data_IF_134979960577
#
_entry.id   IF_134979960577
#
_cell.length_a   1.000
_cell.length_b   1.000
_cell.length_c   1.000
_cell.angle_alpha   90.00
_cell.angle_beta   90.00
_cell.angle_gamma   90.00
#
_symmetry.space_group_name_H-M   'P 1'
#
loop_
_entity.id
_entity.type
_entity.pdbx_description
1 polymer ?
#
# COMPACT_ATOMS: atom_id res chain seq x y z
N UNK A 1 -14.93 14.12 21.05
CA UNK A 1 -13.23 14.56 21.08
C UNK A 1 -12.94 14.25 19.33
N UNK A 2 -12.36 15.98 19.75
CA UNK A 2 -11.89 16.25 17.98
C UNK A 2 -10.81 15.50 17.51
N UNK A 3 -10.89 15.03 16.58
CA UNK A 3 -9.74 14.10 15.89
C UNK A 3 -9.01 14.40 14.66
N UNK A 4 -9.56 16.15 14.50
CA UNK A 4 -9.45 17.15 13.20
C UNK A 4 -7.84 17.66 13.56
N UNK A 5 -7.07 17.27 14.35
CA UNK A 5 -5.94 18.36 14.88
C UNK A 5 -4.36 17.63 14.43
N UNK A 6 -4.46 16.47 13.67
CA UNK A 6 -2.97 16.14 13.45
C UNK A 6 -2.54 15.93 11.85
N UNK A 7 -2.69 16.68 10.89
CA UNK A 7 -2.28 16.95 9.56
C UNK A 7 -1.09 17.88 9.43
N UNK A 8 -0.28 16.73 9.71
CA UNK A 8 1.26 17.45 8.89
C UNK A 8 1.20 17.86 7.88
N UNK A 9 1.67 18.87 7.73
CA UNK A 9 1.80 19.45 6.21
C UNK A 9 3.74 20.05 5.99
N UNK A 10 3.93 19.80 4.75
CA UNK A 10 5.28 20.00 4.39
C UNK A 10 5.16 21.56 3.36
N UNK A 11 6.26 21.72 3.01
CA UNK A 11 6.41 22.89 2.10
C UNK A 11 6.69 22.25 0.56
N UNK A 12 6.12 22.02 -0.13
CA UNK A 12 6.68 21.67 -1.06
C UNK A 12 6.71 22.95 -2.38
N UNK A 13 7.33 23.51 -3.08
CA UNK A 13 7.38 23.89 -4.03
C UNK A 13 6.48 25.32 -3.35
N UNK A 14 6.34 25.94 -2.75
CA UNK A 14 6.15 27.00 -2.67
C UNK A 14 4.35 26.76 -1.65
N UNK A 15 4.37 25.37 -1.92
CA UNK A 15 2.47 25.30 -1.67
C UNK A 15 2.68 24.45 -0.28
N UNK A 16 1.56 24.37 0.29
CA UNK A 16 1.56 23.49 1.50
C UNK A 16 0.72 22.48 1.52
N UNK A 17 1.27 21.53 1.56
CA UNK A 17 0.74 20.05 1.05
C UNK A 17 1.03 18.38 2.29
N UNK A 18 -0.27 17.96 2.50
CA UNK A 18 -0.24 17.18 3.88
C UNK A 18 0.75 16.08 3.40
N UNK A 19 1.72 16.14 3.80
CA UNK A 19 3.26 14.95 4.55
C UNK A 19 2.29 13.85 4.05
N UNK A 20 1.32 13.52 3.92
CA UNK A 20 0.78 11.76 3.94
C UNK A 20 0.65 12.07 2.06
N UNK A 21 -0.07 12.85 1.75
CA UNK A 21 -0.31 13.47 0.42
C UNK A 21 1.11 12.92 -0.41
N UNK A 22 1.76 13.65 0.37
CA UNK A 22 3.61 13.60 -0.42
C UNK A 22 4.26 12.33 -0.22
N UNK A 23 4.32 11.38 0.58
CA UNK A 23 4.86 10.27 1.64
C UNK A 23 3.90 9.35 0.28
N UNK A 24 2.90 9.47 0.22
CA UNK A 24 2.00 8.70 -1.24
C UNK A 24 2.69 8.40 -1.98
N UNK A 25 3.27 9.05 -3.14
CA UNK A 25 4.33 9.32 -3.96
C UNK A 25 4.74 8.45 -4.20
N UNK A 26 5.83 8.13 -2.82
CA UNK A 26 6.89 7.22 -3.00
C UNK A 26 7.23 6.27 -2.08
N UNK A 27 6.28 6.10 -1.04
CA UNK A 27 6.09 5.02 0.08
C UNK A 27 4.93 4.03 -0.21
N UNK A 28 5.26 2.99 0.04
CA UNK A 28 4.24 1.98 0.06
C UNK A 28 3.74 1.84 1.99
N UNK A 29 2.38 1.56 1.91
CA UNK A 29 1.24 1.60 2.79
C UNK A 29 1.70 0.78 3.84
N UNK A 30 2.87 0.10 4.06
CA UNK A 30 3.29 -0.99 4.74
C UNK A 30 4.49 0.08 5.91
N UNK A 31 5.10 1.49 4.76
CA UNK A 31 5.63 2.37 5.17
C UNK A 31 7.59 2.11 4.25
N UNK A 32 7.24 1.16 3.30
CA UNK A 32 8.78 1.24 2.73
C UNK A 32 8.67 1.78 1.97
N UNK A 33 9.99 2.31 1.53
CA UNK A 33 10.60 3.49 0.35
C UNK A 33 10.26 2.35 -1.19
N UNK A 34 9.67 2.99 -1.79
CA UNK A 34 10.09 3.11 -3.42
C UNK A 34 11.07 3.83 -3.77
N UNK A 35 12.35 3.78 -3.94
CA UNK A 35 13.38 4.16 -3.92
C UNK A 35 13.40 5.09 -5.33
N UNK A 36 12.49 4.34 -5.99
CA UNK A 36 13.31 4.46 -7.81
C UNK A 36 11.96 5.65 -8.05
N UNK A 37 10.79 5.45 -7.48
CA UNK A 37 9.59 7.18 -7.66
C UNK A 37 9.97 8.17 -6.63
N UNK A 38 10.67 8.13 -5.81
CA UNK A 38 11.17 8.94 -5.02
C UNK A 38 12.46 9.29 -5.36
N UNK A 39 13.19 8.69 -5.98
CA UNK A 39 14.00 9.65 -7.01
C UNK A 39 13.57 10.35 -8.00
N UNK A 40 12.39 9.65 -9.12
CA UNK A 40 12.24 10.69 -10.15
C UNK A 40 11.58 11.35 -9.24
N UNK A 41 10.39 11.61 -8.44
CA UNK A 41 10.37 12.68 -7.79
C UNK A 41 11.08 13.90 -7.42
N UNK A 42 12.20 13.73 -6.83
CA UNK A 42 12.99 14.02 -6.28
C UNK A 42 13.75 15.18 -7.26
N UNK A 43 14.16 14.46 -8.32
CA UNK A 43 14.75 14.83 -9.58
C UNK A 43 13.91 15.80 -10.54
N UNK A 44 12.55 15.73 -10.36
CA UNK A 44 11.97 16.46 -11.47
C UNK A 44 11.50 17.88 -10.36
N UNK A 45 11.70 17.78 -8.99
CA UNK A 45 11.40 19.06 -7.99
C UNK A 45 12.90 19.92 -8.22
N UNK A 46 14.00 19.33 -8.04
CA UNK A 46 15.20 19.89 -7.64
C UNK A 46 15.33 20.70 -9.57
N UNK A 47 15.96 20.07 -10.51
CA UNK A 47 15.64 20.32 -11.85
C UNK A 47 14.79 21.42 -12.06
N UNK A 48 13.28 21.62 -11.59
CA UNK A 48 12.68 22.85 -11.55
C UNK A 48 13.04 24.38 -10.94
N UNK A 49 13.87 23.59 -10.12
CA UNK A 49 14.43 25.03 -9.21
C UNK A 49 15.93 25.13 -9.53
N UNK A 50 16.27 23.61 -10.21
CA UNK A 50 17.62 24.78 -10.97
C UNK A 50 18.20 25.71 -12.14
N UNK A 51 16.73 26.28 -12.81
CA UNK A 51 16.66 26.86 -13.84
C UNK A 51 17.09 28.21 -13.58
N UNK A 52 17.16 28.85 -12.50
CA UNK A 52 17.41 30.27 -11.73
C UNK A 52 19.15 30.46 -11.30
N UNK A 53 19.70 31.76 -11.63
CA UNK A 53 20.80 31.96 -11.31
C UNK A 53 21.10 31.70 -9.77
N UNK A 54 22.11 31.07 -9.17
CA UNK A 54 22.22 30.82 -7.43
C UNK A 54 21.46 29.39 -7.21
N UNK A 55 20.74 28.86 -8.35
CA UNK A 55 19.96 27.69 -7.81
C UNK A 55 20.32 26.62 -7.30
N UNK A 56 21.61 26.53 -6.81
CA UNK A 56 22.05 25.41 -6.25
C UNK A 56 22.19 25.17 -4.65
N UNK A 57 22.19 26.73 -4.34
CA UNK A 57 21.57 26.76 -3.01
C UNK A 57 20.35 27.21 -2.31
N UNK A 58 19.40 27.36 -3.02
CA UNK A 58 18.04 27.50 -2.96
C UNK A 58 18.22 26.02 -2.95
N UNK A 59 18.03 25.11 -4.25
CA UNK A 59 17.78 24.12 -4.54
C UNK A 59 18.29 23.06 -2.86
N UNK A 60 19.56 23.44 -2.36
CA UNK A 60 20.11 23.39 -1.38
C UNK A 60 18.98 22.84 -0.07
N UNK A 61 18.82 24.17 0.07
CA UNK A 61 18.02 24.80 1.75
C UNK A 61 16.24 24.11 1.13
N UNK A 62 15.50 23.93 -0.18
CA UNK A 62 14.63 23.12 0.04
C UNK A 62 14.93 21.90 0.21
N UNK A 63 15.57 21.36 -0.11
CA UNK A 63 15.70 20.12 0.22
C UNK A 63 16.02 19.64 1.58
N UNK A 64 16.52 20.52 2.20
CA UNK A 64 17.19 20.29 3.67
C UNK A 64 15.74 20.57 4.60
N UNK A 65 14.73 21.44 4.31
CA UNK A 65 13.68 21.62 4.95
C UNK A 65 12.46 20.46 4.10
N UNK A 66 12.52 20.15 2.96
CA UNK A 66 11.74 18.89 2.69
C UNK A 66 12.29 17.66 3.61
N UNK A 67 13.13 17.39 3.86
CA UNK A 67 14.00 16.01 4.34
C UNK A 67 13.72 16.02 5.68
N UNK A 68 14.00 17.18 6.79
CA UNK A 68 13.76 17.60 8.14
C UNK A 68 12.31 16.92 8.69
N UNK A 69 10.90 17.19 7.77
CA UNK A 69 9.69 17.29 7.87
C UNK A 69 9.82 15.65 7.86
N UNK A 70 10.02 15.23 6.43
CA UNK A 70 9.95 13.70 6.68
C UNK A 70 10.47 12.59 7.24
N UNK A 71 11.81 12.66 7.43
CA UNK A 71 12.91 12.12 7.99
C UNK A 71 12.34 11.98 9.87
N UNK A 72 11.71 13.61 10.15
CA UNK A 72 11.25 13.37 11.80
C UNK A 72 10.22 12.56 12.21
N UNK A 73 8.95 12.59 10.62
CA UNK A 73 8.31 11.25 10.71
C UNK A 73 8.40 9.98 10.65
N UNK A 74 9.33 9.56 10.11
CA UNK A 74 9.81 8.44 9.70
C UNK A 74 10.09 7.85 11.41
N UNK A 75 11.29 8.52 11.53
CA UNK A 75 11.83 8.26 12.71
C UNK A 75 11.27 8.47 13.99
N UNK A 76 10.11 9.08 14.29
CA UNK A 76 8.79 9.04 15.43
C UNK A 76 7.92 7.75 15.22
N UNK A 77 7.96 7.39 13.88
CA UNK A 77 7.44 6.15 13.78
C UNK A 77 8.08 4.91 13.60
N UNK A 78 9.41 5.30 14.14
CA UNK A 78 10.30 3.93 14.28
C UNK A 78 10.95 3.48 12.63
N UNK A 79 10.82 4.13 11.92
CA UNK A 79 10.91 3.73 10.43
C UNK A 79 12.72 3.98 10.03
N UNK A 80 13.43 3.70 11.02
CA UNK A 80 14.52 4.46 10.68
C UNK A 80 15.64 3.52 9.60
N UNK A 81 15.29 2.35 8.88
CA UNK A 81 15.85 1.75 8.00
C UNK A 81 15.18 2.62 6.17
N UNK A 82 14.34 2.93 6.67
CA UNK A 82 13.26 3.73 5.94
C UNK A 82 13.92 5.39 5.81
N UNK A 83 14.13 5.62 6.64
CA UNK A 83 14.66 7.34 6.52
C UNK A 83 16.05 6.84 6.69
N UNK A 84 17.09 6.04 6.84
CA UNK A 84 18.39 6.09 6.38
C UNK A 84 18.13 5.68 4.75
N UNK A 85 17.23 4.80 3.96
CA UNK A 85 17.08 4.91 2.79
C UNK A 85 16.75 6.20 1.78
N UNK A 86 15.79 7.01 2.12
CA UNK A 86 15.85 8.21 1.83
C UNK A 86 16.31 8.54 1.84
N UNK A 87 17.45 9.53 2.96
CA UNK A 87 18.54 10.07 3.23
C UNK A 87 19.61 9.92 1.88
N UNK A 88 19.93 8.53 1.99
CA UNK A 88 20.99 7.83 1.01
C UNK A 88 20.32 8.78 -0.22
N UNK A 89 18.85 8.21 -0.87
CA UNK A 89 18.92 8.55 -2.25
C UNK A 89 18.63 9.83 -2.52
N UNK A 90 18.28 10.60 -1.46
CA UNK A 90 17.90 12.33 -1.50
C UNK A 90 19.71 12.99 -1.74
N UNK A 91 20.25 12.39 -1.32
CA UNK A 91 22.13 12.65 -1.09
C UNK A 91 22.55 12.78 -2.54
N UNK A 92 22.33 11.11 -2.95
CA UNK A 92 22.65 10.86 -4.42
C UNK A 92 22.24 11.94 -5.65
N UNK A 93 20.70 11.78 -5.23
CA UNK A 93 20.41 12.47 -6.79
C UNK A 93 20.50 14.03 -6.65
N UNK A 94 20.95 14.65 -5.08
CA UNK A 94 21.40 15.72 -5.28
C UNK A 94 23.16 16.39 -5.80
N UNK A 95 23.41 15.27 -5.40
CA UNK A 95 24.89 15.24 -5.84
C UNK A 95 24.95 15.15 -7.58
N UNK A 96 23.97 13.81 -8.17
CA UNK A 96 23.80 13.99 -9.66
C UNK A 96 23.64 15.35 -10.64
N UNK A 97 22.93 15.94 -9.92
CA UNK A 97 22.41 17.60 -10.39
C UNK A 97 23.57 18.82 -9.93
N UNK A 98 24.89 18.34 -9.41
CA UNK A 98 25.64 19.21 -8.93
C UNK A 98 25.08 20.39 -7.81
N UNK A 99 24.28 19.61 -6.88
CA UNK A 99 23.92 20.45 -5.92
C UNK A 99 24.83 20.27 -4.82
N UNK A 100 26.14 20.78 -4.07
CA UNK A 100 27.15 20.67 -3.25
C UNK A 100 26.82 20.99 -2.04
N UNK A 101 25.40 21.93 -1.49
CA UNK A 101 25.48 21.86 -0.59
C UNK A 101 24.08 21.80 0.07
N UNK A 102 23.85 20.99 0.88
CA UNK A 102 22.47 21.05 1.82
C UNK A 102 22.82 21.21 2.86
N UNK A 103 21.92 21.69 3.86
CA UNK A 103 22.46 22.29 5.15
C UNK A 103 21.46 21.65 5.67
N UNK A 104 21.64 20.03 6.70
CA UNK A 104 21.08 19.89 7.58
C UNK A 104 21.02 20.13 9.24
N UNK A 105 20.23 19.36 9.85
CA UNK A 105 20.11 20.06 11.73
C UNK A 105 21.04 18.82 11.80
N UNK A 106 21.90 19.15 12.73
CA UNK A 106 23.41 18.60 13.58
C UNK A 106 22.49 17.39 14.15
N UNK A 107 21.24 17.29 14.78
CA UNK A 107 20.26 16.00 15.33
C UNK A 107 20.02 15.69 14.41
N UNK A 108 19.69 15.56 13.65
CA UNK A 108 19.02 14.91 12.36
C UNK A 108 20.20 13.89 11.91
N UNK A 109 21.09 14.37 11.57
CA UNK A 109 22.41 13.78 11.40
C UNK A 109 22.56 12.96 12.09
N UNK A 110 22.89 13.46 13.71
CA UNK A 110 23.38 12.36 14.30
C UNK A 110 22.35 10.97 14.78
N UNK A 111 21.04 10.87 14.72
CA UNK A 111 20.16 10.07 14.44
C UNK A 111 20.49 9.42 13.37
N UNK A 112 20.52 9.72 12.16
CA UNK A 112 20.78 8.41 10.78
C UNK A 112 22.24 7.85 11.37
N UNK A 113 23.11 8.98 11.51
CA UNK A 113 24.45 8.18 11.91
C UNK A 113 24.81 6.83 12.71
N UNK A 114 23.52 6.89 13.93
CA UNK A 114 23.46 5.98 14.57
C UNK A 114 22.85 4.94 14.26
N UNK A 115 22.08 4.99 13.37
CA UNK A 115 21.71 4.00 12.65
C UNK A 115 22.27 2.72 11.45
N UNK A 116 23.03 4.08 11.06
CA UNK A 116 24.12 3.28 9.51
C UNK A 116 25.29 3.26 9.98
N UNK A 117 25.55 3.25 11.03
CA UNK A 117 27.16 2.83 11.47
C UNK A 117 26.62 1.53 12.37
N UNK A 118 25.71 0.60 13.26
CA UNK A 118 25.32 -0.58 13.32
C UNK A 118 26.02 -1.51 12.18
N UNK A 119 26.98 -2.55 12.99
CA UNK A 119 27.90 -3.59 12.16
C UNK A 119 26.61 -4.72 11.84
N UNK A 120 25.62 -4.91 12.97
CA UNK A 120 24.79 -5.76 12.36
C UNK A 120 23.81 -5.17 11.51
N UNK A 121 23.74 -3.80 10.57
CA UNK A 121 22.89 -3.51 9.91
C UNK A 121 23.51 -3.84 8.14
N UNK A 122 25.01 -3.66 8.39
CA UNK A 122 25.38 -4.27 6.84
C UNK A 122 25.85 -5.34 6.53
N UNK A 123 26.07 -6.47 7.71
CA UNK A 123 25.85 -7.52 7.70
C UNK A 123 24.49 -8.30 7.36
N UNK A 124 23.63 -8.16 7.73
CA UNK A 124 22.01 -8.39 8.12
C UNK A 124 21.57 -8.01 6.83
N UNK A 125 22.16 -6.63 6.04
CA UNK A 125 21.42 -6.34 4.77
C UNK A 125 22.18 -6.79 3.72
N UNK A 126 23.64 -7.67 3.54
CA UNK A 126 23.72 -8.39 2.37
C UNK A 126 23.48 -9.98 2.61
N UNK A 127 23.48 -10.52 3.52
CA UNK A 127 22.82 -12.10 4.25
C UNK A 127 21.11 -11.70 3.94
N UNK A 128 20.82 -11.16 4.09
CA UNK A 128 19.31 -10.73 4.24
C UNK A 128 18.55 -11.27 2.81
N UNK A 129 19.19 -10.28 1.82
CA UNK A 129 19.12 -10.00 0.31
C UNK A 129 18.94 -11.36 -0.44
N UNK A 130 20.35 -12.42 -0.02
CA UNK A 130 20.64 -13.55 -0.49
C UNK A 130 19.45 -15.21 0.06
N UNK A 131 18.85 -14.86 1.26
CA UNK A 131 17.63 -14.91 1.84
C UNK A 131 16.42 -14.71 1.50
N UNK A 132 16.37 -13.52 1.10
CA UNK A 132 14.72 -12.94 0.74
C UNK A 132 14.67 -13.46 -0.19
N UNK A 133 15.74 -13.69 -1.47
CA UNK A 133 15.21 -13.61 -2.77
C UNK A 133 15.05 -15.59 -2.64
N UNK A 134 15.48 -16.12 -1.73
CA UNK A 134 15.15 -17.82 -1.68
C UNK A 134 14.11 -18.01 -1.16
N UNK A 135 13.30 -16.94 -0.06
CA UNK A 135 12.15 -17.35 0.35
C UNK A 135 11.12 -16.48 -0.91
N UNK A 136 11.64 -15.70 -1.69
CA UNK A 136 10.66 -15.02 -2.17
C UNK A 136 9.76 -16.45 -3.14
N UNK A 137 11.31 -17.32 -3.64
CA UNK A 137 10.95 -17.91 -4.58
C UNK A 137 10.54 -19.41 -4.36
N UNK A 138 10.47 -19.46 -2.85
CA UNK A 138 9.78 -20.54 -2.26
C UNK A 138 8.45 -20.23 -2.10
N UNK A 139 7.85 -19.01 -1.97
CA UNK A 139 6.68 -18.64 -1.86
C UNK A 139 5.84 -18.28 -3.44
N UNK A 140 6.46 -18.28 -4.31
CA UNK A 140 6.25 -18.24 -5.79
C UNK A 140 5.88 -19.59 -6.04
N UNK A 141 6.48 -20.72 -5.86
CA UNK A 141 6.47 -22.08 -6.21
C UNK A 141 5.23 -22.90 -5.11
N UNK A 142 4.77 -22.08 -4.03
CA UNK A 142 3.90 -22.61 -3.04
C UNK A 142 2.46 -21.99 -3.22
N UNK A 143 2.63 -20.92 -3.97
CA UNK A 143 1.41 -20.69 -4.89
C UNK A 143 1.22 -21.65 -6.30
N UNK A 144 1.95 -22.09 -6.68
CA UNK A 144 2.06 -22.67 -7.87
C UNK A 144 1.20 -23.87 -7.48
N UNK A 145 1.95 -24.57 -5.88
CA UNK A 145 1.75 -25.91 -5.97
C UNK A 145 0.27 -25.98 -5.34
N UNK A 146 -0.05 -25.00 -4.20
CA UNK A 146 -1.06 -24.68 -3.37
C UNK A 146 -2.93 -24.53 -4.27
N UNK A 147 -1.89 -23.38 -5.58
CA UNK A 147 -3.38 -23.63 -6.25
C UNK A 147 -3.58 -24.78 -7.71
N UNK A 148 -2.52 -25.48 -7.72
CA UNK A 148 -2.68 -26.89 -8.79
C UNK A 148 -3.73 -27.90 -8.24
N UNK A 149 -2.35 -28.52 -7.05
CA UNK A 149 -3.39 -29.35 -6.17
C UNK A 149 -4.51 -29.41 -5.19
N UNK A 150 -4.46 -27.98 -4.66
CA UNK A 150 -5.03 -27.54 -3.24
C UNK A 150 -3.91 -27.45 -1.89
N UNK A 151 -4.60 -26.58 -1.13
CA UNK A 151 -3.73 -26.45 0.04
C UNK A 151 -3.37 -27.65 0.92
N UNK A 152 -4.45 -28.12 1.07
CA UNK A 152 -4.27 -29.80 1.75
C UNK A 152 -3.75 -31.02 1.12
N UNK A 153 -4.13 -31.14 0.02
CA UNK A 153 -3.14 -32.11 -0.98
C UNK A 153 -1.46 -31.54 -1.33
N UNK A 154 -1.66 -30.16 -1.20
CA UNK A 154 0.11 -30.22 -1.37
C UNK A 154 0.93 -30.55 -0.31
N UNK A 155 2.08 -30.60 -0.60
CA UNK A 155 3.34 -30.58 0.33
C UNK A 155 4.31 -30.19 0.02
N UNK A 156 5.12 -29.56 1.54
CA UNK A 156 6.14 -29.44 1.32
C UNK A 156 7.43 -30.13 0.24
N UNK A 157 7.32 -31.01 0.22
CA UNK A 157 8.13 -31.60 -0.89
C UNK A 157 8.12 -31.06 -2.62
N UNK A 158 6.82 -31.18 -2.67
CA UNK A 158 6.47 -30.45 -3.78
C UNK A 158 7.53 -29.09 -4.24
N UNK A 159 6.69 -28.12 -2.89
CA UNK A 159 6.67 -26.85 -3.00
C UNK A 159 8.81 -27.01 -2.76
N UNK A 160 9.27 -27.57 -2.33
CA UNK A 160 11.46 -27.60 -2.31
C UNK A 160 11.61 -27.81 -3.39
N UNK A 161 10.39 -28.75 -4.28
CA UNK A 161 11.49 -29.54 -5.85
C UNK A 161 11.01 -28.48 -7.09
N UNK A 162 9.79 -27.73 -6.49
CA UNK A 162 9.31 -26.49 -7.38
C UNK A 162 10.24 -25.39 -7.58
N UNK A 163 10.55 -25.21 -6.25
CA UNK A 163 11.88 -23.87 -6.32
C UNK A 163 12.93 -24.09 -6.02
N UNK A 164 13.20 -25.28 -6.64
CA UNK A 164 14.63 -25.79 -6.72
C UNK A 164 15.28 -25.63 -5.49
N UNK A 165 14.77 -26.26 -4.11
CA UNK A 165 15.81 -26.15 -3.41
C UNK A 165 15.81 -27.51 -1.92
N UNK A 166 16.28 -27.59 -0.97
CA UNK A 166 16.05 -28.70 -0.29
C UNK A 166 15.40 -28.84 0.65
N UNK A 167 14.27 -29.36 1.14
CA UNK A 167 13.57 -30.08 1.99
C UNK A 167 13.36 -28.97 3.02
N UNK A 168 14.53 -29.23 3.82
CA UNK A 168 15.24 -28.54 5.21
C UNK A 168 15.46 -27.12 4.55
N UNK A 169 15.52 -26.51 3.95
CA UNK A 169 15.71 -25.19 3.20
C UNK A 169 14.73 -24.45 3.37
N UNK A 170 12.80 -24.79 2.57
CA UNK A 170 12.19 -24.69 3.16
C UNK A 170 11.69 -24.35 4.57
N UNK A 171 11.80 -25.84 5.34
CA UNK A 171 11.67 -25.32 7.23
C UNK A 171 12.52 -24.69 7.46
N UNK A 172 13.35 -23.81 6.74
CA UNK A 172 14.20 -22.89 7.68
C UNK A 172 13.86 -21.82 7.63
N UNK A 173 13.11 -21.55 6.50
CA UNK A 173 12.07 -20.39 6.28
C UNK A 173 10.95 -20.11 7.02
N UNK A 174 10.45 -21.37 6.55
CA UNK A 174 8.97 -21.61 7.14
C UNK A 174 8.67 -22.54 8.17
N UNK A 175 8.02 -22.84 9.45
CA UNK A 175 7.69 -23.80 10.51
C UNK A 175 7.09 -24.97 9.96
N UNK A 176 6.37 -24.56 9.13
CA UNK A 176 4.90 -25.49 8.66
C UNK A 176 4.67 -24.99 7.36
N UNK A 177 3.74 -26.34 6.85
CA UNK A 177 2.79 -25.72 5.19
C UNK A 177 2.09 -24.62 5.72
N UNK A 178 1.38 -24.19 6.93
CA UNK A 178 0.31 -23.21 7.17
C UNK A 178 1.16 -22.08 7.64
N UNK A 179 2.01 -21.89 8.34
CA UNK A 179 3.20 -20.98 8.33
C UNK A 179 3.53 -20.29 6.75
N UNK A 180 4.01 -21.25 6.07
CA UNK A 180 4.12 -20.95 4.34
C UNK A 180 3.08 -20.29 3.79
N UNK A 181 1.99 -20.78 4.19
CA UNK A 181 0.44 -20.25 3.40
C UNK A 181 0.04 -19.00 4.13
N UNK A 182 0.25 -18.78 5.59
CA UNK A 182 0.38 -17.49 6.28
C UNK A 182 1.01 -15.98 6.05
N UNK A 183 2.26 -16.75 5.39
CA UNK A 183 3.57 -15.73 4.85
C UNK A 183 3.63 -15.30 3.50
N UNK A 184 2.81 -16.50 2.70
CA UNK A 184 2.25 -15.88 1.09
C UNK A 184 1.11 -14.95 1.51
N UNK A 185 0.25 -14.93 2.14
CA UNK A 185 -0.72 -14.29 2.15
C UNK A 185 -0.22 -13.25 2.59
N UNK A 186 0.58 -12.66 3.87
CA UNK A 186 1.48 -11.64 3.97
C UNK A 186 1.88 -10.90 2.75
N UNK A 187 2.98 -11.34 2.29
CA UNK A 187 3.59 -11.11 1.26
C UNK A 187 2.36 -10.75 -0.26
N UNK A 188 1.59 -10.98 -0.21
CA UNK A 188 0.36 -10.95 -1.21
C UNK A 188 -0.16 -9.32 -1.13
N UNK A 189 -0.43 -9.34 0.45
CA UNK A 189 -1.04 -8.54 0.97
C UNK A 189 -0.17 -7.21 1.19
N UNK A 190 0.50 -7.15 1.35
CA UNK A 190 2.01 -5.74 0.91
C UNK A 190 2.12 -5.85 -0.09
N UNK A 191 1.89 -6.47 -1.72
CA UNK A 191 2.14 -6.36 -2.73
C UNK A 191 0.84 -5.43 -3.37
N UNK A 192 -0.14 -5.79 -2.64
CA UNK A 192 -1.73 -5.43 -3.16
C UNK A 192 -1.51 -3.77 -2.40
N UNK A 193 -0.96 -3.78 -1.28
CA UNK A 193 -1.26 -2.84 -0.07
C UNK A 193 0.08 -1.87 -1.18
N UNK A 194 1.07 -1.99 -1.50
CA UNK A 194 1.67 -0.81 -2.75
C UNK A 194 1.14 -0.81 -4.08
N UNK A 195 0.72 -1.79 -4.66
CA UNK A 195 -0.10 -1.20 -5.58
C UNK A 195 -1.00 -0.28 -5.53
N UNK A 196 -2.20 -0.46 -4.71
CA UNK A 196 -3.25 0.44 -3.98
C UNK A 196 -2.49 2.30 -3.44
N UNK A 197 -1.52 2.12 -3.29
CA UNK A 197 -0.90 3.76 -2.29
C UNK A 197 -0.64 4.27 -3.78
N UNK A 198 -0.44 4.01 -4.91
CA UNK A 198 -0.11 4.55 -5.92
C UNK A 198 -1.42 5.53 -6.72
N UNK A 199 -2.59 3.98 -6.43
CA UNK A 199 -3.82 4.69 -7.02
C UNK A 199 -4.63 6.38 -6.14
N UNK A 200 -4.32 6.11 -4.95
CA UNK A 200 -4.36 6.91 -3.82
C UNK A 200 -3.59 8.16 -4.16
N UNK A 201 -2.76 8.52 -4.60
CA UNK A 201 -1.96 9.34 -4.87
C UNK A 201 -2.16 10.53 -6.70
N UNK A 202 -3.22 10.09 -7.33
CA UNK A 202 -3.33 10.64 -8.52
C UNK A 202 -4.65 11.68 -8.94
N UNK A 203 -5.96 11.29 -8.18
CA UNK A 203 -6.95 11.66 -8.50
C UNK A 203 -7.59 13.25 -8.16
N UNK A 204 -8.10 14.11 -8.81
CA UNK A 204 -8.45 15.17 -7.94
C UNK A 204 -10.07 15.25 -7.52
N UNK A 205 -10.76 14.11 -7.54
CA UNK A 205 -12.06 13.84 -7.03
C UNK A 205 -12.35 12.58 -6.07
N UNK A 206 -13.22 12.39 -5.54
CA UNK A 206 -13.89 12.08 -4.63
C UNK A 206 -13.98 10.44 -5.97
N UNK A 207 -14.60 10.53 -6.80
CA UNK A 207 -15.21 9.70 -8.14
C UNK A 207 -14.75 8.83 -8.14
N UNK A 208 -13.32 9.78 -8.96
CA UNK A 208 -12.50 9.28 -9.62
C UNK A 208 -11.23 8.70 -8.88
N UNK A 209 -11.09 9.06 -7.76
CA UNK A 209 -10.15 7.90 -6.86
C UNK A 209 -10.78 6.18 -6.46
N UNK A 210 -12.25 6.79 -6.04
CA UNK A 210 -12.89 5.31 -5.74
C UNK A 210 -12.91 4.66 -7.19
N UNK A 211 -13.09 5.01 -8.80
CA UNK A 211 -12.98 4.33 -9.90
C UNK A 211 -11.69 4.02 -10.25
N UNK A 212 -10.43 5.01 -9.95
CA UNK A 212 -8.94 3.95 -9.78
C UNK A 212 -9.10 3.01 -9.10
N UNK A 213 -9.49 2.95 -7.93
CA UNK A 213 -9.32 1.64 -6.73
C UNK A 213 -9.80 0.62 -7.22
N UNK A 214 -11.13 0.99 -7.86
CA UNK A 214 -11.99 -0.12 -7.89
C UNK A 214 -11.25 -0.71 -9.50
N UNK A 215 -10.72 -0.28 -10.07
CA UNK A 215 -9.85 -0.59 -11.10
C UNK A 215 -8.76 -1.56 -11.09
N UNK A 216 -7.68 -0.71 -10.01
CA UNK A 216 -6.76 -1.39 -9.74
C UNK A 216 -6.92 -2.63 -9.06
N UNK A 217 -8.01 -2.91 -7.80
CA UNK A 217 -8.34 -3.57 -7.17
C UNK A 217 -8.79 -5.21 -8.10
N UNK A 218 -9.80 -5.21 -9.07
CA UNK A 218 -10.34 -5.69 -10.37
C UNK A 218 -9.18 -6.25 -10.91
N UNK A 219 -8.32 -5.57 -11.54
CA UNK A 219 -7.30 -5.97 -11.92
C UNK A 219 -5.94 -6.89 -11.16
N UNK A 220 -5.77 -6.43 -10.06
CA UNK A 220 -5.01 -6.98 -9.04
C UNK A 220 -5.31 -8.31 -9.32
N UNK A 221 -6.68 -8.65 -9.41
CA UNK A 221 -7.43 -10.11 -8.69
C UNK A 221 -7.29 -10.63 -9.86
N UNK A 222 -7.89 -9.97 -10.69
CA UNK A 222 -7.50 -10.76 -12.15
C UNK A 222 -6.23 -11.05 -12.31
N UNK A 223 -5.30 -10.41 -12.11
CA UNK A 223 -3.67 -10.74 -12.32
C UNK A 223 -3.15 -12.05 -11.23
N UNK A 224 -3.91 -11.87 -10.46
CA UNK A 224 -3.44 -12.68 -8.69
C UNK A 224 -4.87 -13.57 -8.86
N UNK A 225 -5.90 -14.36 -9.33
CA UNK A 225 -6.53 -15.12 -9.44
C UNK A 225 -6.45 -16.46 -8.97
N UNK A 226 -5.40 -17.03 -9.25
CA UNK A 226 -4.87 -18.15 -8.18
C UNK A 226 -4.77 -18.05 -7.23
N UNK A 227 -4.17 -17.06 -6.57
CA UNK A 227 -3.81 -16.73 -4.92
C UNK A 227 -5.47 -16.30 -4.57
N UNK A 228 -6.17 -15.57 -4.83
CA UNK A 228 -7.85 -15.49 -4.88
C UNK A 228 -8.60 -17.11 -4.40
N UNK A 229 -8.42 -17.01 -5.76
CA UNK A 229 -9.07 -18.87 -5.52
C UNK A 229 -8.96 -19.78 -4.19
N UNK A 230 -7.29 -19.26 -3.84
CA UNK A 230 -6.45 -20.09 -3.28
C UNK A 230 -7.36 -19.61 -1.17
N UNK A 231 -7.40 -17.97 -1.73
CA UNK A 231 -8.09 -17.52 -0.15
C UNK A 231 -9.45 -17.76 0.17
N UNK A 232 -10.27 -18.29 -0.96
CA UNK A 232 -11.90 -18.51 -0.69
C UNK A 232 -11.93 -19.84 -0.33
N UNK A 233 -11.08 -20.50 -1.34
CA UNK A 233 -11.04 -22.17 -0.64
C UNK A 233 -10.89 -22.42 0.71
N UNK A 234 -9.88 -21.87 0.96
CA UNK A 234 -9.15 -22.00 2.22
C UNK A 234 -10.29 -21.15 3.65
N UNK A 235 -11.04 -19.94 3.30
CA UNK A 235 -11.96 -19.38 4.22
C UNK A 235 -13.55 -19.93 4.18
N UNK A 236 -13.80 -21.00 2.78
CA UNK A 236 -14.83 -21.58 3.06
C UNK A 236 -14.91 -23.02 4.35
N UNK A 237 -13.87 -23.59 3.61
CA UNK A 237 -13.52 -24.74 4.11
C UNK A 237 -12.89 -25.06 5.55
N UNK A 238 -12.09 -24.30 5.94
CA UNK A 238 -11.67 -24.05 7.08
C UNK A 238 -12.52 -22.16 7.75
N UNK A 239 -13.04 -22.26 8.81
CA UNK A 239 -13.50 -21.29 9.28
C UNK A 239 -12.38 -20.43 10.53
N UNK A 240 -11.15 -20.70 9.21
CA UNK A 240 -9.64 -19.67 9.39
C UNK A 240 -9.93 -18.32 9.51
N UNK A 241 -9.58 -17.85 9.98
CA UNK A 241 -9.90 -16.22 9.96
C UNK A 241 -8.61 -15.66 9.35
N UNK A 242 -8.47 -16.45 8.11
CA UNK A 242 -7.53 -16.24 6.90
C UNK A 242 -7.85 -15.12 6.34
N UNK A 243 -8.76 -14.98 5.96
CA UNK A 243 -9.69 -14.42 4.78
C UNK A 243 -10.02 -13.29 5.89
N UNK A 244 -10.49 -12.78 6.52
CA UNK A 244 -10.31 -11.70 7.43
C UNK A 244 -8.99 -11.33 7.94
N UNK A 245 -8.18 -12.20 8.42
CA UNK A 245 -6.78 -11.21 8.44
C UNK A 245 -6.24 -10.59 6.87
N UNK A 246 -6.60 -11.47 6.11
CA UNK A 246 -6.49 -11.13 4.38
C UNK A 246 -6.86 -9.16 4.18
N UNK A 247 -8.42 -9.26 4.79
CA UNK A 247 -8.89 -7.99 4.55
C UNK A 247 -8.19 -6.93 5.51
N UNK A 248 -8.37 -7.76 7.21
CA UNK A 248 -8.09 -6.44 8.01
C UNK A 248 -6.59 -6.34 7.66
N UNK A 249 -5.87 -6.80 7.53
CA UNK A 249 -4.20 -6.68 6.85
C UNK A 249 -4.71 -5.19 5.64
N UNK A 250 -5.50 -5.57 5.10
CA UNK A 250 -5.62 -4.06 3.45
C UNK A 250 -6.21 -2.95 4.52
N UNK A 251 -7.38 -3.15 5.03
CA UNK A 251 -8.36 -2.24 5.46
C UNK A 251 -7.46 -1.37 6.92
N UNK A 252 -5.86 -2.01 7.75
CA UNK A 252 -5.24 -2.05 8.70
C UNK A 252 -3.97 -0.52 8.40
N UNK A 253 -3.67 -1.27 7.01
CA UNK A 253 -2.61 -1.12 6.49
C UNK A 253 -3.00 -0.24 5.40
N UNK A 254 -3.84 0.43 5.09
CA UNK A 254 -4.44 1.67 4.36
C UNK A 254 -4.34 3.01 5.09
N UNK A 255 -3.80 3.23 6.02
CA UNK A 255 -3.82 4.32 7.04
C UNK A 255 -4.20 5.84 5.89
N UNK A 256 -3.55 5.54 4.70
CA UNK A 256 -3.31 6.70 4.27
C UNK A 256 -4.95 7.14 3.11
N UNK A 257 -5.10 5.76 3.10
CA UNK A 257 -6.25 5.55 2.46
C UNK A 257 -7.71 6.05 3.60
N UNK A 258 -8.18 5.86 4.85
CA UNK A 258 -8.47 6.21 5.92
C UNK A 258 -8.13 8.02 6.21
N UNK A 259 -7.24 8.63 6.17
CA UNK A 259 -6.91 9.86 6.20
C UNK A 259 -7.54 10.62 5.08
N UNK A 260 -7.08 10.08 3.98
CA UNK A 260 -7.82 10.63 2.75
C UNK A 260 -9.38 10.53 2.89
N UNK A 261 -10.05 9.92 3.13
CA UNK A 261 -11.14 9.66 2.60
C UNK A 261 -11.76 10.56 3.94
N UNK A 262 -10.83 10.66 5.16
CA UNK A 262 -11.34 11.60 6.00
C UNK A 262 -11.04 13.19 5.96
N UNK A 263 -10.46 12.83 5.24
CA UNK A 263 -10.34 14.58 4.50
C UNK A 263 -11.40 15.16 3.74
N UNK A 264 -11.98 13.84 2.33
CA UNK A 264 -13.04 14.35 1.68
C UNK A 264 -14.12 14.02 2.74
N UNK A 265 -14.63 13.46 3.06
CA UNK A 265 -15.46 13.58 4.39
C UNK A 265 -15.13 14.96 5.20
N UNK A 266 -14.36 15.53 5.77
CA UNK A 266 -14.55 17.14 6.08
C UNK A 266 -14.76 17.88 4.91
N UNK A 267 -14.36 17.71 3.72
CA UNK A 267 -15.04 18.68 2.72
C UNK A 267 -16.31 18.61 2.44
N UNK A 268 -17.38 17.53 3.03
CA UNK A 268 -18.66 17.36 2.61
C UNK A 268 -19.02 16.51 1.58
N UNK A 269 -18.07 15.85 0.82
CA UNK A 269 -18.22 15.01 -0.70
C UNK A 269 -18.45 13.62 -0.50
N UNK A 270 -18.40 13.35 0.97
CA UNK A 270 -18.74 11.50 1.33
C UNK A 270 -20.17 11.66 2.21
N UNK A 271 -21.21 10.94 1.83
CA UNK A 271 -22.20 10.78 2.85
C UNK A 271 -21.81 9.21 4.37
N UNK A 272 -20.26 8.92 4.17
CA UNK A 272 -19.81 8.18 4.51
C UNK A 272 -19.78 8.16 6.61
N UNK A 273 -20.79 7.68 7.11
CA UNK A 273 -20.87 7.58 8.75
C UNK A 273 -19.54 6.79 9.05
N UNK A 274 -18.92 5.80 8.32
CA UNK A 274 -17.89 5.08 8.93
C UNK A 274 -16.80 4.36 8.03
N UNK A 275 -15.66 4.60 7.88
CA UNK A 275 -14.54 3.87 6.78
C UNK A 275 -14.63 2.69 6.40
N UNK A 276 -14.43 2.23 7.99
CA UNK A 276 -14.62 0.37 8.23
C UNK A 276 -15.67 0.21 7.36
N UNK A 277 -16.85 0.50 7.65
CA UNK A 277 -18.39 0.10 7.22
C UNK A 277 -18.44 0.23 5.61
N UNK A 278 -18.07 1.70 5.17
CA UNK A 278 -17.89 1.16 3.85
C UNK A 278 -16.86 0.82 2.91
N UNK A 279 -15.44 0.29 3.50
CA UNK A 279 -14.40 -0.14 3.08
C UNK A 279 -14.50 -1.79 2.80
N UNK A 280 -15.56 -2.26 4.17
CA UNK A 280 -16.16 -3.19 3.93
C UNK A 280 -17.12 -3.95 3.41
N UNK A 281 -18.17 -2.54 3.16
CA UNK A 281 -19.12 -3.13 2.10
C UNK A 281 -18.60 -3.35 0.16
N UNK A 282 -17.97 -2.33 0.61
CA UNK A 282 -16.99 -2.04 -1.57
C UNK A 282 -16.26 -3.76 -1.70
N UNK A 283 -15.14 -3.73 -0.28
CA UNK A 283 -14.54 -4.95 -0.71
C UNK A 283 -15.48 -6.20 -0.87
N UNK A 284 -16.57 -6.28 0.28
CA UNK A 284 -17.57 -8.01 0.08
C UNK A 284 -18.16 -7.47 -1.32
N UNK A 285 -18.15 -6.54 -1.81
CA UNK A 285 -19.53 -6.82 -2.78
C UNK A 285 -18.78 -6.68 -4.20
N UNK A 286 -17.35 -6.10 -4.26
CA UNK A 286 -16.19 -6.74 -5.22
C UNK A 286 -16.00 -8.46 -4.82
N UNK A 287 -15.45 -8.88 -3.69
CA UNK A 287 -15.73 -10.39 -3.22
C UNK A 287 -16.90 -11.42 -3.61
N UNK A 288 -17.82 -10.58 -3.86
CA UNK A 288 -19.31 -11.59 -4.58
C UNK A 288 -19.03 -11.49 -5.99
N UNK A 289 -18.49 -10.06 -6.47
CA UNK A 289 -18.74 -10.53 -7.88
C UNK A 289 -17.38 -11.36 -8.19
N UNK A 290 -16.52 -11.57 -7.68
CA UNK A 290 -15.16 -12.27 -8.08
C UNK A 290 -15.39 -13.81 -7.63
N UNK A 291 -16.68 -14.09 -6.28
CA UNK A 291 -17.09 -15.10 -6.87
C UNK A 291 -17.96 -16.05 -7.60
N UNK A 292 -18.88 -14.58 -8.13
CA UNK A 292 -19.74 -14.78 -9.30
C UNK A 292 -18.48 -15.44 -10.75
N UNK A 293 -17.62 -14.51 -11.43
CA UNK A 293 -16.42 -14.78 -12.23
C UNK A 293 -15.82 -16.68 -11.75
N UNK A 294 -15.55 -16.65 -10.73
CA UNK A 294 -14.80 -18.14 -10.53
C UNK A 294 -16.23 -19.00 -10.50
N UNK A 295 -16.96 -19.00 -10.68
CA UNK A 295 -18.19 -20.15 -10.70
C UNK A 295 -18.79 -20.03 -11.97
N UNK A 296 -18.40 -18.83 -13.41
CA UNK A 296 -18.62 -19.09 -14.70
C UNK A 296 -17.33 -19.03 -15.04
N UNK A 297 -16.49 -19.98 -14.40
CA UNK A 297 -14.85 -20.48 -14.83
C UNK A 297 -14.13 -19.27 -15.39
N UNK A 298 -14.34 -18.44 -15.01
CA UNK A 298 -13.66 -17.53 -15.37
C UNK A 298 -13.19 -16.79 -17.39
N UNK A 299 -14.66 -17.76 -17.59
CA UNK A 299 -15.16 -17.28 -19.33
C UNK A 299 -15.00 -15.95 -19.99
N UNK A 300 -14.87 -15.25 -19.23
CA UNK A 300 -14.54 -13.19 -19.74
C UNK A 300 -13.48 -12.55 -18.23
N UNK A 301 -13.28 -11.82 -18.74
CA UNK A 301 -12.37 -10.79 -18.11
C UNK A 301 -13.11 -10.40 -16.88
N UNK A 302 -12.57 -10.26 -15.83
CA UNK A 302 -13.52 -10.02 -14.85
C UNK A 302 -13.11 -8.32 -14.79
N UNK A 303 -12.17 -7.34 -15.22
CA UNK A 303 -12.63 -6.05 -15.79
C UNK A 303 -13.87 -5.71 -16.43
N UNK A 304 -14.57 -6.54 -17.19
CA UNK A 304 -15.97 -6.65 -17.88
C UNK A 304 -16.65 -6.31 -16.91
N UNK A 305 -17.18 -6.47 -15.20
CA UNK A 305 -17.53 -6.08 -14.52
C UNK A 305 -17.27 -4.60 -13.97
N UNK A 306 -16.13 -4.08 -14.02
CA UNK A 306 -16.30 -2.82 -13.16
C UNK A 306 -17.09 -1.89 -13.60
N UNK A 307 -18.24 -1.59 -14.95
CA UNK A 307 -18.79 -0.82 -15.32
C UNK A 307 -19.85 -0.94 -13.97
N UNK A 308 -20.45 -2.26 -13.92
CA UNK A 308 -21.71 -2.70 -13.06
C UNK A 308 -21.20 -2.67 -11.67
N UNK A 309 -20.02 -2.30 -11.29
CA UNK A 309 -19.26 -1.93 -9.89
C UNK A 309 -19.50 -0.76 -9.50
N UNK A 310 -18.89 -0.30 -10.47
CA UNK A 310 -19.01 1.62 -9.91
C UNK A 310 -20.50 1.73 -10.46
N UNK A 311 -21.34 1.11 -11.13
CA UNK A 311 -22.69 1.63 -11.35
C UNK A 311 -23.47 1.14 -9.97
N UNK A 312 -23.21 0.30 -9.04
CA UNK A 312 -23.77 -0.13 -8.07
C UNK A 312 -23.63 0.49 -6.87
N UNK A 313 -21.95 1.06 -6.49
CA UNK A 313 -21.59 1.45 -5.70
C UNK A 313 -21.55 2.93 -5.61
N UNK A 314 -21.77 3.63 -6.75
CA UNK A 314 -21.71 4.91 -6.87
C UNK A 314 -23.46 5.58 -6.74
N UNK A 315 -24.10 4.58 -7.43
CA UNK A 315 -25.54 4.96 -7.83
C UNK A 315 -26.55 4.21 -7.20
N UNK A 316 -25.73 2.97 -6.67
CA UNK A 316 -27.41 1.94 -6.11
C UNK A 316 -27.85 1.53 -6.94
N UNK A 317 -28.89 0.43 -6.87
CA UNK A 317 -29.79 -0.49 -7.15
C UNK A 317 -31.27 0.18 -7.85
N UNK A 318 -31.24 1.38 -7.44
CA UNK A 318 -32.66 1.74 -7.97
C UNK A 318 -32.20 3.29 -8.66
N UNK A 319 -33.27 3.27 -10.21
CA UNK A 319 -33.31 4.34 -10.58
C UNK A 319 -33.45 5.46 -10.01
N UNK A 320 -33.39 6.43 -10.35
CA UNK A 320 -33.55 8.24 -9.78
C UNK A 320 -35.17 8.31 -9.53
N UNK A 321 -36.26 7.53 -10.78
CA UNK A 321 -37.61 7.95 -10.30
C UNK A 321 -38.32 7.38 -9.04
N UNK A 322 -36.97 6.44 -8.31
CA UNK A 322 -37.47 5.32 -7.10
C UNK A 322 -36.99 5.66 -6.23
N UNK A 323 -36.15 6.61 -6.45
CA UNK A 323 -35.24 7.05 -4.47
C UNK A 323 -35.66 7.97 -3.94
N UNK A 324 -36.38 7.89 -3.38
CA UNK A 324 -37.00 8.45 -2.02
C UNK A 324 -35.98 9.60 -1.52
N UNK A 325 -36.56 10.98 -1.95
CA UNK A 325 -35.81 12.02 -0.99
C UNK A 325 -35.82 11.81 0.67
N UNK A 326 -35.26 10.70 0.88
CA UNK A 326 -34.75 10.68 2.79
C UNK A 326 -34.71 9.58 2.69
N UNK A 327 -33.04 9.04 2.15
CA UNK A 327 -32.65 7.41 2.65
C UNK A 327 -31.23 7.28 3.48
N UNK A 328 -31.50 7.71 4.53
CA UNK A 328 -30.82 6.64 6.08
C UNK A 328 -31.13 6.92 6.92
N UNK A 329 -32.15 6.50 7.77
CA UNK A 329 -32.10 6.60 9.67
C UNK A 329 -30.78 6.24 10.00
N UNK A 330 -29.76 7.37 10.55
CA UNK A 330 -28.97 7.16 11.59
C UNK A 330 -29.63 5.74 12.04
N UNK A 331 -28.80 4.70 12.59
CA UNK A 331 -28.69 4.03 13.95
C UNK A 331 -29.45 4.50 15.00
N UNK A 332 -29.05 5.66 15.28
CA UNK A 332 -29.81 6.11 16.31
C UNK A 332 -30.63 7.32 16.12
N UNK A 333 -32.18 7.23 16.02
CA UNK A 333 -32.81 7.87 15.13
C UNK A 333 -33.16 9.46 15.39
N UNK A 334 -32.05 10.14 15.30
CA UNK A 334 -32.17 11.61 15.19
C UNK A 334 -32.35 12.06 14.06
N UNK A 335 -33.58 13.16 14.25
CA UNK A 335 -34.00 14.36 12.77
C UNK A 335 -32.61 14.64 12.78
N UNK A 336 -32.60 14.50 10.87
CA UNK A 336 -31.30 15.46 10.23
C UNK A 336 -31.59 16.61 10.30
N UNK A 337 -31.00 17.71 11.18
CA UNK A 337 -31.05 18.93 10.84
C UNK A 337 -30.05 19.59 9.90
#
# INVERSE_FOLDING_TARGET
>A
MDRSKDIVYIKSGGRSIALYAELGGYFSPDGQLNDGRFRVFLRQSLRDRMQAPDAGDAAGKWLSEYLADILSYLRDKGLDAAALQLFEAALDESAALGITRVPLDPALLRGLMAAATAPEVREAATRRDDADDKKARILECALEVFTSRGFHNATIDEVAAAAGVAKGTVYRHFKSKEDLLDQLLLMTSQKVVERFSDAFSGSDNVRGAVEHFIREWVGFIEENHALYRLIQAEGIIAHSGRRTLFYEYLITNFPMAKERIASMNAAGELKVLSFYTAMYGVLGFIDGVVHKWFRSNMEYPLRDEIPVILETLLNGLLRDEHRHDGAYCAPDGGPAA
#
